data_IF_495825916889
#
_entry.id   IF_495825916889
#
_cell.length_a   1.000
_cell.length_b   1.000
_cell.length_c   1.000
_cell.angle_alpha   90.00
_cell.angle_beta   90.00
_cell.angle_gamma   90.00
#
_symmetry.space_group_name_H-M   'P 1'
#
loop_
_entity.id
_entity.type
_entity.pdbx_description
1 polymer ?
#
# COMPACT_ATOMS: atom_id res chain seq x y z
N UNK A 1 -1.39 14.85 -4.75
CA UNK A 1 -2.54 15.55 -5.67
C UNK A 1 -3.88 14.89 -4.77
N UNK A 2 -4.92 15.81 -5.07
CA UNK A 2 -6.48 15.50 -4.22
C UNK A 2 -7.18 15.74 -5.67
N UNK A 3 -7.83 14.21 -6.03
CA UNK A 3 -8.80 14.40 -6.95
C UNK A 3 -9.96 13.61 -6.26
N UNK A 4 -11.30 14.81 -6.07
CA UNK A 4 -12.91 14.41 -5.95
C UNK A 4 -12.60 13.90 -4.16
N UNK A 5 -11.72 14.64 -3.65
CA UNK A 5 -11.83 14.62 -1.80
C UNK A 5 -10.91 13.74 -1.59
N UNK A 6 -10.00 12.56 -2.47
CA UNK A 6 -9.18 11.24 -2.07
C UNK A 6 -8.03 11.98 -2.33
N UNK A 7 -6.61 11.78 -1.52
CA UNK A 7 -5.67 11.99 -2.00
C UNK A 7 -4.96 10.69 -2.81
N UNK A 8 -3.90 11.46 -3.55
CA UNK A 8 -3.10 10.73 -4.74
C UNK A 8 -1.88 10.78 -4.67
N UNK A 9 -1.10 9.84 -4.99
CA UNK A 9 0.20 9.86 -4.83
C UNK A 9 0.80 8.98 -6.26
N UNK A 10 2.11 9.25 -6.49
CA UNK A 10 2.92 8.90 -7.67
C UNK A 10 3.18 7.38 -6.73
N UNK A 11 2.86 6.27 -7.56
CA UNK A 11 3.43 5.05 -6.99
C UNK A 11 5.05 4.65 -6.42
N UNK A 12 6.16 5.65 -7.10
CA UNK A 12 7.44 5.97 -7.14
C UNK A 12 7.41 7.03 -5.94
N UNK A 13 6.74 7.56 -5.08
CA UNK A 13 6.41 8.61 -4.21
C UNK A 13 6.07 8.48 -3.25
N UNK A 14 5.54 6.96 -2.91
CA UNK A 14 4.35 6.42 -1.68
C UNK A 14 5.45 5.93 -0.49
N UNK A 15 7.09 6.04 -0.71
CA UNK A 15 7.41 5.50 0.23
C UNK A 15 7.87 6.71 0.94
N UNK A 16 7.91 7.85 0.37
CA UNK A 16 8.50 9.53 0.94
C UNK A 16 7.21 9.68 2.11
N UNK A 17 5.87 8.70 1.74
CA UNK A 17 4.80 8.95 2.79
C UNK A 17 4.63 8.25 4.02
N UNK A 18 5.14 7.03 3.31
CA UNK A 18 4.63 5.65 3.90
C UNK A 18 6.14 5.20 4.46
N UNK A 19 6.73 6.11 5.65
CA UNK A 19 8.13 4.99 5.45
C UNK A 19 7.77 3.14 6.08
N UNK A 20 9.49 2.63 5.31
CA UNK A 20 9.33 1.29 5.34
C UNK A 20 8.42 0.45 4.04
N UNK A 21 7.79 1.09 3.19
CA UNK A 21 6.66 0.92 2.85
C UNK A 21 7.65 0.65 1.20
N UNK A 22 8.69 -0.44 0.45
CA UNK A 22 8.78 -0.04 -0.75
C UNK A 22 7.94 0.18 -1.87
N UNK A 23 8.53 1.10 -2.57
CA UNK A 23 7.88 0.92 -3.70
C UNK A 23 7.12 -0.07 -5.14
N UNK A 24 8.22 -1.34 -4.82
CA UNK A 24 8.06 -2.60 -5.18
C UNK A 24 6.45 -3.13 -4.53
N UNK A 25 6.29 -3.14 -3.72
CA UNK A 25 4.83 -3.39 -2.70
C UNK A 25 4.06 -2.85 -3.20
N UNK A 26 4.32 -1.44 -3.16
CA UNK A 26 2.74 -0.83 -3.63
C UNK A 26 2.46 -1.22 -5.10
N UNK A 27 3.52 -1.67 -6.11
CA UNK A 27 3.92 -1.99 -7.45
C UNK A 27 2.68 -3.20 -7.53
N UNK A 28 2.86 -4.27 -6.58
CA UNK A 28 2.63 -5.52 -6.41
C UNK A 28 1.15 -5.27 -6.19
N UNK A 29 0.55 -4.39 -4.95
CA UNK A 29 -0.56 -4.56 -4.36
C UNK A 29 -1.62 -3.69 -5.78
N UNK A 30 -0.64 -2.46 -6.46
CA UNK A 30 -1.48 -2.14 -7.60
C UNK A 30 -2.21 -3.01 -8.68
N UNK A 31 -1.12 -3.61 -9.10
CA UNK A 31 -1.40 -4.90 -9.77
C UNK A 31 -2.76 -6.16 -9.85
N UNK A 32 -2.80 -5.90 -8.08
CA UNK A 32 -3.50 -7.38 -7.40
C UNK A 32 -4.94 -6.61 -7.31
N UNK A 33 -4.50 -5.60 -7.53
CA UNK A 33 -6.32 -4.81 -7.17
C UNK A 33 -6.56 -4.79 -5.88
N UNK A 34 -5.56 -4.96 -4.89
CA UNK A 34 -5.88 -3.79 -3.64
C UNK A 34 -5.63 -2.76 -3.20
N UNK A 35 -5.15 -1.78 -4.02
CA UNK A 35 -5.28 -0.51 -3.80
C UNK A 35 -5.45 0.09 -5.35
N UNK A 36 -6.51 0.88 -5.39
CA UNK A 36 -7.34 2.23 -6.79
C UNK A 36 -5.87 2.44 -7.36
N UNK A 37 -5.68 2.51 -8.84
CA UNK A 37 -4.50 3.06 -9.53
C UNK A 37 -5.03 3.75 -11.06
N UNK A 38 -4.57 4.52 -11.10
CA UNK A 38 -4.71 5.41 -12.40
C UNK A 38 -3.54 5.46 -13.35
N UNK A 39 -3.78 5.59 -14.76
CA UNK A 39 -2.42 5.76 -15.17
C UNK A 39 -2.54 7.26 -16.39
N UNK A 40 -1.47 8.11 -15.68
CA UNK A 40 -1.87 9.69 -16.27
C UNK A 40 -0.79 9.77 -16.51
N UNK A 41 -0.27 9.94 -17.88
CA UNK A 41 0.73 10.66 -18.53
C UNK A 41 2.12 9.45 -18.52
N UNK A 42 2.04 8.55 -18.18
CA UNK A 42 3.10 7.57 -18.14
C UNK A 42 3.08 7.03 -16.67
N UNK A 43 2.70 7.71 -16.14
CA UNK A 43 3.08 7.36 -14.66
C UNK A 43 1.41 6.99 -13.72
N UNK A 44 2.14 6.13 -12.99
CA UNK A 44 0.84 5.61 -11.59
C UNK A 44 0.71 6.29 -10.76
N UNK A 45 -0.09 6.32 -10.41
CA UNK A 45 -0.94 6.84 -9.32
C UNK A 45 -1.93 6.09 -8.54
N UNK A 46 -1.74 5.75 -7.19
CA UNK A 46 -2.52 5.18 -6.20
C UNK A 46 -3.51 5.76 -5.07
N UNK A 47 -4.14 5.54 -4.56
CA UNK A 47 -4.86 6.14 -3.79
C UNK A 47 -4.12 6.26 -2.33
N UNK A 48 -4.02 6.86 -2.24
CA UNK A 48 -3.42 6.64 -0.36
C UNK A 48 -3.93 5.96 0.50
N UNK A 49 -5.00 6.48 0.52
CA UNK A 49 -5.91 5.92 2.05
C UNK A 49 -6.07 4.05 1.51
N UNK A 50 -5.99 3.89 0.42
CA UNK A 50 -5.54 2.34 -0.14
C UNK A 50 -4.73 1.82 0.16
N UNK A 51 -3.86 2.88 0.38
CA UNK A 51 -2.03 2.18 0.54
C UNK A 51 -1.71 1.53 1.99
N UNK A 52 -2.66 2.80 3.02
CA UNK A 52 -2.34 3.07 4.06
C UNK A 52 -2.89 1.64 4.94
N UNK A 53 -4.22 1.39 4.49
CA UNK A 53 -4.76 0.70 4.50
C UNK A 53 -4.71 -0.74 4.45
N UNK A 54 -4.31 -1.02 3.05
CA UNK A 54 -3.59 -2.10 3.00
C UNK A 54 -2.18 -2.41 3.79
N UNK A 55 -1.34 -1.52 4.24
CA UNK A 55 -0.17 -1.41 5.14
C UNK A 55 -0.52 -1.76 6.56
N UNK A 56 -1.72 -1.08 6.88
CA UNK A 56 -2.27 -1.90 7.76
C UNK A 56 -2.80 -2.92 8.33
N UNK A 57 -3.29 -3.89 6.78
CA UNK A 57 -4.12 -5.21 7.05
C UNK A 57 -2.61 -6.25 6.94
N UNK A 58 -1.88 -5.72 6.39
CA UNK A 58 -0.49 -6.54 6.12
C UNK A 58 0.38 -6.56 7.71
N UNK A 59 0.79 -5.47 8.22
CA UNK A 59 0.62 -5.39 9.65
C UNK A 59 0.15 -6.44 10.35
N UNK A 60 -1.12 -6.43 10.52
CA UNK A 60 -2.08 -7.24 10.99
C UNK A 60 -1.78 -8.65 11.23
N UNK A 61 -1.74 -8.87 9.82
CA UNK A 61 -1.60 -10.41 9.55
C UNK A 61 -0.03 -11.05 10.03
N UNK A 62 0.73 -10.03 9.83
CA UNK A 62 1.76 -10.42 9.99
C UNK A 62 2.07 -10.92 11.54
N UNK A 63 1.73 -9.87 12.55
CA UNK A 63 1.57 -10.25 13.63
C UNK A 63 0.56 -11.45 14.10
N UNK A 64 -0.30 -10.99 13.45
CA UNK A 64 -1.23 -13.16 13.76
C UNK A 64 -0.33 -14.21 13.34
N UNK A 65 0.54 -13.95 12.27
CA UNK A 65 1.44 -15.35 12.04
C UNK A 65 2.15 -15.78 12.64
N UNK A 66 3.02 -14.41 13.71
CA UNK A 66 4.28 -14.53 14.29
C UNK A 66 3.55 -15.00 15.87
N UNK A 67 2.34 -14.82 16.18
CA UNK A 67 1.89 -15.54 17.59
C UNK A 67 1.15 -16.80 17.54
N UNK A 68 0.74 -17.05 15.89
CA UNK A 68 0.75 -18.06 15.77
C UNK A 68 1.73 -19.08 16.11
N UNK A 69 2.83 -18.83 15.43
CA UNK A 69 4.25 -19.47 15.38
C UNK A 69 4.70 -20.17 17.02
N UNK A 70 4.56 -18.96 17.98
CA UNK A 70 5.23 -19.01 18.87
C UNK A 70 3.96 -19.82 19.89
N UNK A 71 2.68 -19.99 19.56
CA UNK A 71 1.61 -20.50 20.18
C UNK A 71 2.04 -22.37 19.53
N UNK A 72 2.17 -22.50 18.17
CA UNK A 72 2.89 -23.73 17.89
C UNK A 72 4.17 -24.28 18.58
N UNK A 73 5.07 -23.17 18.97
CA UNK A 73 6.13 -23.97 19.60
C UNK A 73 5.96 -24.15 20.85
#
# INVERSE_FOLDING_TARGET
>A
MIVAGEEWERQCDVPKHVPGLPASTVRVWAAAGRVRSVRVGGSVWVAVEDVLAAAAASRRRRTTRHANQVKVD
#
